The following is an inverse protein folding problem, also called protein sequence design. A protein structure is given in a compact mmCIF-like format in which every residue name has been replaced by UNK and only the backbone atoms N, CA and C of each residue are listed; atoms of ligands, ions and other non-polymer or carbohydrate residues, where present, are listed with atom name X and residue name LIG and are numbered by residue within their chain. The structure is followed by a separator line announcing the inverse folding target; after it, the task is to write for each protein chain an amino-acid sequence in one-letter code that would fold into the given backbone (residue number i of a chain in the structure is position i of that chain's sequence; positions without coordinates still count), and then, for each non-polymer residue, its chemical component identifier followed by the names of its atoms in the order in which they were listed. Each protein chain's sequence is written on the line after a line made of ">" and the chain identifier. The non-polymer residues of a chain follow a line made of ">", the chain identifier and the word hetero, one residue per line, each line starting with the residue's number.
data_IF_722469763698
#
_entry.id   IF_722469763698
#
_cell.length_a   1.000
_cell.length_b   1.000
_cell.length_c   1.000
_cell.angle_alpha   90.00
_cell.angle_beta   90.00
_cell.angle_gamma   90.00
#
_symmetry.space_group_name_H-M   'P 1'
#
loop_
_entity.id
_entity.type
_entity.pdbx_description
1 polymer ?
#
# COMPACT_ATOMS: atom_id res chain seq x y z
N UNK A 1 7.53 -75.03 -41.09
CA UNK A 1 8.32 -75.32 -42.24
C UNK A 1 7.14 -74.52 -43.19
N UNK A 2 7.67 -73.34 -43.86
CA UNK A 2 7.98 -72.53 -44.85
C UNK A 2 6.26 -71.78 -44.38
N UNK A 3 7.24 -70.28 -44.39
CA UNK A 3 7.17 -68.74 -44.79
C UNK A 3 6.41 -68.53 -46.37
N UNK A 4 6.08 -67.34 -46.13
CA UNK A 4 6.43 -66.92 -47.83
C UNK A 4 5.09 -66.74 -48.83
N UNK A 5 4.17 -65.90 -48.77
CA UNK A 5 4.51 -64.72 -50.16
C UNK A 5 2.75 -63.61 -49.84
N UNK A 6 2.66 -62.78 -49.14
CA UNK A 6 2.11 -61.67 -49.78
C UNK A 6 1.73 -61.14 -51.13
N UNK A 7 0.29 -60.92 -51.86
CA UNK A 7 0.39 -60.14 -52.72
C UNK A 7 -1.01 -59.34 -52.65
N UNK A 8 -0.73 -58.31 -52.36
CA UNK A 8 -1.82 -57.16 -52.91
C UNK A 8 -2.88 -56.54 -52.06
N UNK A 9 -3.66 -55.64 -52.44
CA UNK A 9 -3.25 -54.07 -52.40
C UNK A 9 -3.68 -53.30 -51.72
N UNK A 10 -3.21 -51.77 -51.10
CA UNK A 10 -3.51 -50.71 -50.96
C UNK A 10 -5.50 -50.42 -50.92
N UNK A 11 -5.97 -49.98 -50.34
CA UNK A 11 -6.84 -48.76 -50.71
C UNK A 11 -8.04 -48.31 -49.74
N UNK A 12 -8.23 -47.00 -49.37
CA UNK A 12 -9.76 -46.68 -48.75
C UNK A 12 -10.43 -47.28 -47.54
N UNK A 13 -10.58 -46.17 -46.75
CA UNK A 13 -11.21 -46.23 -45.23
C UNK A 13 -11.41 -44.61 -44.35
N UNK A 14 -11.17 -44.21 -45.44
CA UNK A 14 -11.18 -42.88 -44.43
C UNK A 14 -12.55 -41.75 -44.93
N UNK A 15 -13.18 -42.30 -45.65
CA UNK A 15 -14.45 -41.37 -46.56
C UNK A 15 -15.45 -41.87 -46.48
N UNK A 16 -16.58 -41.94 -45.60
CA UNK A 16 -17.19 -42.65 -45.20
C UNK A 16 -18.17 -42.15 -44.12
N UNK A 17 -18.02 -41.50 -43.16
CA UNK A 17 -19.02 -40.67 -42.25
C UNK A 17 -19.54 -40.07 -42.82
N UNK A 18 -21.32 -39.61 -42.73
CA UNK A 18 -22.08 -38.93 -42.95
C UNK A 18 -21.62 -37.18 -42.17
N UNK A 19 -21.72 -36.18 -42.98
CA UNK A 19 -21.55 -34.95 -41.77
C UNK A 19 -22.08 -35.21 -40.57
N UNK A 20 -23.14 -35.09 -40.87
CA UNK A 20 -24.03 -35.15 -39.21
C UNK A 20 -23.43 -35.65 -38.45
N UNK A 21 -22.74 -36.98 -38.69
CA UNK A 21 -22.03 -37.85 -37.62
C UNK A 21 -20.36 -37.30 -37.47
N UNK A 22 -19.85 -37.10 -38.58
CA UNK A 22 -18.29 -36.31 -38.25
C UNK A 22 -18.96 -34.84 -37.01
N UNK A 23 -20.01 -34.14 -37.41
CA UNK A 23 -20.15 -32.47 -36.33
C UNK A 23 -20.56 -33.41 -35.14
N UNK A 24 -21.32 -34.46 -35.27
CA UNK A 24 -21.20 -35.15 -33.71
C UNK A 24 -20.54 -35.42 -32.77
N UNK A 25 -19.64 -35.97 -33.63
CA UNK A 25 -18.20 -36.60 -33.10
C UNK A 25 -17.29 -35.12 -32.52
N UNK A 26 -17.06 -34.35 -33.68
CA UNK A 26 -16.44 -33.67 -33.15
C UNK A 26 -17.37 -32.61 -32.24
N UNK A 27 -18.20 -32.45 -31.52
CA UNK A 27 -19.28 -31.73 -31.20
C UNK A 27 -18.68 -33.38 -29.54
N UNK A 28 -18.88 -33.57 -29.68
CA UNK A 28 -18.67 -34.82 -28.35
C UNK A 28 -16.99 -34.59 -27.86
N UNK A 29 -16.24 -34.76 -28.98
CA UNK A 29 -14.58 -34.50 -28.24
C UNK A 29 -14.11 -33.06 -28.08
N UNK A 30 -14.95 -32.07 -28.74
CA UNK A 30 -15.04 -30.65 -28.65
C UNK A 30 -15.32 -30.76 -26.88
N UNK A 31 -16.37 -31.08 -26.97
CA UNK A 31 -17.12 -30.98 -25.22
C UNK A 31 -16.53 -31.59 -24.10
N UNK A 32 -15.22 -33.14 -24.47
CA UNK A 32 -14.59 -33.64 -23.61
C UNK A 32 -13.93 -32.91 -23.17
N UNK A 33 -12.56 -32.39 -24.18
CA UNK A 33 -11.54 -31.35 -23.72
C UNK A 33 -11.89 -29.91 -23.30
N UNK A 34 -13.55 -29.58 -23.70
CA UNK A 34 -13.95 -28.48 -23.06
C UNK A 34 -14.20 -28.71 -21.58
N UNK A 35 -15.16 -30.02 -21.08
CA UNK A 35 -15.50 -30.43 -19.75
C UNK A 35 -13.72 -30.44 -19.07
N UNK A 36 -13.04 -31.44 -19.90
CA UNK A 36 -11.64 -31.57 -18.79
C UNK A 36 -10.62 -30.56 -18.80
N UNK A 37 -11.27 -29.17 -19.37
CA UNK A 37 -10.79 -28.04 -19.71
C UNK A 37 -11.19 -27.26 -18.17
N UNK A 38 -12.45 -27.39 -18.23
CA UNK A 38 -13.03 -26.57 -16.79
C UNK A 38 -13.05 -27.49 -15.65
N UNK A 39 -13.14 -29.00 -15.67
CA UNK A 39 -12.46 -29.51 -14.70
C UNK A 39 -11.10 -29.26 -13.99
N UNK A 40 -10.06 -29.19 -14.76
CA UNK A 40 -8.89 -28.54 -14.34
C UNK A 40 -9.24 -27.44 -13.97
N UNK A 41 -9.76 -26.41 -14.48
CA UNK A 41 -9.75 -24.45 -14.33
C UNK A 41 -10.69 -25.02 -12.77
N UNK A 42 -11.59 -25.49 -12.54
CA UNK A 42 -12.13 -26.01 -11.49
C UNK A 42 -11.36 -26.49 -9.91
N UNK A 43 -10.76 -27.42 -10.37
CA UNK A 43 -9.58 -27.93 -9.70
C UNK A 43 -8.43 -26.77 -9.00
N UNK A 44 -7.69 -26.62 -10.03
CA UNK A 44 -6.55 -25.01 -9.94
C UNK A 44 -7.75 -24.19 -9.23
N UNK A 45 -8.86 -23.83 -9.17
CA UNK A 45 -9.14 -22.66 -8.08
C UNK A 45 -9.66 -23.20 -7.12
N UNK A 46 -10.06 -24.69 -6.89
CA UNK A 46 -10.23 -24.51 -5.77
C UNK A 46 -9.01 -25.35 -4.99
N UNK A 47 -8.08 -25.94 -5.64
CA UNK A 47 -7.17 -26.02 -4.49
C UNK A 47 -6.04 -24.94 -4.45
N UNK A 48 -6.31 -23.52 -5.38
CA UNK A 48 -5.66 -22.24 -5.08
C UNK A 48 -6.56 -21.71 -3.63
N UNK A 49 -7.57 -21.55 -3.72
CA UNK A 49 -8.47 -21.49 -2.63
C UNK A 49 -8.04 -22.18 -1.37
N UNK A 50 -8.17 -23.05 -1.26
CA UNK A 50 -7.65 -23.98 -0.54
C UNK A 50 -6.10 -23.62 -0.05
N UNK A 51 -5.26 -23.74 -0.53
CA UNK A 51 -4.26 -23.44 0.01
C UNK A 51 -4.22 -21.74 0.53
N UNK A 52 -5.29 -20.79 -0.36
CA UNK A 52 -4.93 -19.70 0.47
C UNK A 52 -5.72 -19.83 2.06
N UNK A 53 -6.78 -20.31 1.66
CA UNK A 53 -7.28 -20.33 3.50
C UNK A 53 -7.04 -21.20 4.00
N UNK A 54 -5.62 -22.02 3.88
CA UNK A 54 -5.03 -22.74 4.34
C UNK A 54 -3.96 -22.31 5.54
N UNK A 55 -3.53 -20.85 5.19
CA UNK A 55 -2.41 -20.20 5.43
C UNK A 55 -2.78 -18.85 7.02
N UNK A 56 -2.21 -19.46 7.50
CA UNK A 56 -2.22 -18.26 8.66
C UNK A 56 -2.95 -16.65 8.57
N UNK A 57 -4.33 -16.13 8.52
CA UNK A 57 -4.86 -14.91 8.43
C UNK A 57 -3.85 -13.91 9.35
N UNK A 58 -3.57 -12.92 8.47
CA UNK A 58 -3.74 -11.51 8.90
C UNK A 58 -4.21 -10.41 9.34
N UNK A 59 -4.38 -9.90 10.29
CA UNK A 59 -5.31 -9.06 11.05
C UNK A 59 -4.69 -7.47 11.38
N UNK A 60 -4.81 -6.91 10.78
CA UNK A 60 -4.80 -5.53 10.83
C UNK A 60 -5.53 -4.68 11.58
N UNK A 61 -4.98 -4.28 13.23
CA UNK A 61 -5.90 -3.47 13.98
C UNK A 61 -5.88 -2.40 13.17
N UNK A 62 -7.17 -1.54 13.49
CA UNK A 62 -7.15 0.00 13.10
C UNK A 62 -8.52 0.39 14.61
N UNK A 63 -9.05 1.67 14.31
CA UNK A 63 -9.44 2.07 14.76
C UNK A 63 -10.66 3.21 13.65
N UNK A 64 -11.88 3.70 14.50
CA UNK A 64 -13.04 4.71 13.75
C UNK A 64 -12.35 5.81 13.10
N UNK A 65 -11.35 6.18 13.83
CA UNK A 65 -10.94 7.52 13.27
C UNK A 65 -9.44 7.66 12.48
N UNK A 66 -8.70 6.18 12.49
CA UNK A 66 -7.56 6.02 11.84
C UNK A 66 -8.72 5.53 10.34
N UNK A 67 -9.32 4.91 10.10
CA UNK A 67 -10.49 4.59 9.54
C UNK A 67 -11.51 5.78 8.23
N UNK A 68 -11.41 6.52 9.51
CA UNK A 68 -12.30 7.99 8.67
C UNK A 68 -10.58 9.07 8.19
N UNK A 69 -9.67 8.99 8.65
CA UNK A 69 -8.61 9.93 8.17
C UNK A 69 -8.28 8.97 7.11
N UNK A 70 -8.28 8.66 7.25
CA UNK A 70 -7.38 7.33 5.49
C UNK A 70 -8.00 7.08 4.97
N UNK A 71 -9.58 6.74 4.99
CA UNK A 71 -10.69 6.31 3.98
C UNK A 71 -10.85 5.41 4.40
N UNK A 72 -11.94 4.75 4.07
CA UNK A 72 -12.32 2.80 4.20
C UNK A 72 -11.98 2.22 3.02
N UNK A 73 -12.41 2.89 2.46
CA UNK A 73 -12.11 2.25 0.75
C UNK A 73 -10.90 1.85 0.65
N UNK A 74 -10.11 2.82 0.67
CA UNK A 74 -8.59 2.44 0.73
C UNK A 74 -7.83 1.65 1.30
N UNK A 75 -7.99 1.59 2.29
CA UNK A 75 -7.82 0.76 3.28
C UNK A 75 -8.35 -0.98 2.93
N UNK A 76 -9.42 -0.48 2.38
CA UNK A 76 -9.79 -2.02 1.75
C UNK A 76 -8.96 -2.41 0.82
N UNK A 77 -8.48 -1.67 -0.22
CA UNK A 77 -7.78 -1.92 -1.79
C UNK A 77 -6.20 -1.94 -0.76
N UNK A 78 -5.83 -1.66 0.21
CA UNK A 78 -4.80 -1.77 0.27
C UNK A 78 -5.01 -3.18 1.14
N UNK A 79 -5.49 -3.29 2.18
CA UNK A 79 -6.18 -4.53 2.43
C UNK A 79 -5.88 -6.11 1.25
N UNK A 80 -6.64 -5.84 0.19
CA UNK A 80 -6.65 -6.77 -0.84
C UNK A 80 -5.63 -7.03 -1.56
N UNK A 81 -4.99 -5.89 -1.77
CA UNK A 81 -3.52 -5.82 -2.30
C UNK A 81 -2.55 -6.70 -1.55
N UNK A 82 -2.47 -6.45 -0.06
CA UNK A 82 -1.49 -7.34 0.73
C UNK A 82 -2.31 -8.49 0.59
N UNK A 83 -3.52 -8.94 0.87
CA UNK A 83 -3.68 -10.63 0.86
C UNK A 83 -3.73 -11.19 -0.81
N UNK A 84 -3.59 -10.44 -2.00
CA UNK A 84 -3.12 -11.14 -3.03
C UNK A 84 -1.77 -11.19 -3.04
N UNK A 85 -0.66 -10.70 -2.54
CA UNK A 85 0.39 -10.50 -2.40
C UNK A 85 0.89 -11.45 -1.56
N UNK A 86 0.46 -11.43 -0.55
CA UNK A 86 0.77 -12.60 0.67
C UNK A 86 0.04 -13.93 0.25
N UNK A 87 -0.49 -14.22 -0.71
CA UNK A 87 -1.38 -15.72 -0.85
C UNK A 87 -2.03 -16.03 0.44
N UNK A 88 -2.52 -15.60 0.98
CA UNK A 88 -3.37 -15.42 2.76
C UNK A 88 -4.46 -14.44 2.80
N UNK A 89 -5.52 -14.87 3.67
CA UNK A 89 -6.47 -14.18 3.83
C UNK A 89 -5.96 -12.75 4.69
N UNK A 90 -6.36 -11.58 4.82
CA UNK A 90 -6.05 -10.16 5.75
C UNK A 90 -7.07 -9.35 5.95
N UNK A 91 -7.05 -9.18 6.89
CA UNK A 91 -8.77 -8.58 7.54
C UNK A 91 -8.13 -7.41 8.33
N UNK A 92 -8.97 -6.07 8.26
CA UNK A 92 -9.01 -5.21 9.30
C UNK A 92 -9.78 -5.60 10.52
N UNK A 93 -9.43 -5.44 11.95
CA UNK A 93 -10.51 -5.21 12.38
C UNK A 93 -10.40 -3.74 13.38
N UNK A 94 -11.91 -3.28 13.32
CA UNK A 94 -11.65 -2.06 13.99
C UNK A 94 -12.10 -2.29 15.60
N UNK A 95 -11.11 -1.84 16.88
CA UNK A 95 -11.02 -1.95 17.91
C UNK A 95 -11.52 -0.69 18.41
N UNK A 96 -12.68 -1.46 19.01
CA UNK A 96 -13.40 0.50 20.11
C UNK A 96 -12.18 0.64 20.98
N UNK A 97 -12.29 2.16 20.52
CA UNK A 97 -11.09 2.73 21.48
C UNK A 97 -12.01 2.86 22.53
N UNK A 98 -11.55 2.41 23.86
CA UNK A 98 -12.19 2.18 24.98
C UNK A 98 -11.06 2.13 26.27
N UNK A 99 -10.51 2.97 27.04
CA UNK A 99 -9.85 2.99 28.27
C UNK A 99 -8.98 1.76 28.66
N UNK A 100 -10.34 0.41 29.00
CA UNK A 100 -9.69 -0.34 29.55
C UNK A 100 -8.88 -1.65 28.87
N UNK A 101 -8.04 -2.05 29.32
CA UNK A 101 -7.11 -2.89 28.37
C UNK A 101 -8.05 -4.30 28.46
N UNK A 102 -8.63 -4.82 29.45
CA UNK A 102 -8.93 -5.66 29.82
C UNK A 102 -10.44 -6.30 28.62
N UNK A 103 -11.08 -4.86 28.22
CA UNK A 103 -12.35 -5.43 27.39
C UNK A 103 -11.15 -5.11 25.79
N UNK A 104 -10.67 -4.44 25.57
CA UNK A 104 -9.89 -4.56 24.43
C UNK A 104 -9.63 -6.30 24.23
N UNK A 105 -8.56 -6.44 25.18
CA UNK A 105 -8.02 -8.18 24.85
C UNK A 105 -9.37 -8.89 24.86
N UNK A 106 -10.34 -9.08 25.66
CA UNK A 106 -11.13 -9.37 25.33
C UNK A 106 -12.57 -9.36 23.77
N UNK A 107 -12.30 -8.11 23.49
CA UNK A 107 -12.81 -8.05 22.21
C UNK A 107 -11.98 -8.69 21.20
N UNK A 108 -11.19 -8.97 21.51
CA UNK A 108 -9.63 -9.72 20.37
C UNK A 108 -9.62 -10.86 20.25
N UNK A 109 -10.35 -11.67 22.10
CA UNK A 109 -10.11 -13.01 22.01
C UNK A 109 -11.39 -13.45 20.66
N UNK A 110 -12.75 -12.64 21.14
CA UNK A 110 -13.99 -12.81 20.45
C UNK A 110 -13.56 -12.38 19.08
N UNK A 111 -13.18 -12.23 18.34
CA UNK A 111 -12.82 -11.69 16.48
C UNK A 111 -11.93 -12.22 16.52
N UNK A 112 -10.46 -12.92 16.74
CA UNK A 112 -8.93 -13.41 16.21
C UNK A 112 -9.25 -14.71 16.28
N UNK A 113 -8.86 -15.79 15.61
CA UNK A 113 -8.66 -17.14 15.70
C UNK A 113 -7.36 -16.97 16.60
N UNK A 114 -7.49 -18.34 17.56
CA UNK A 114 -6.07 -18.68 18.55
C UNK A 114 -4.52 -18.68 17.88
N UNK A 115 -4.47 -18.78 16.50
CA UNK A 115 -3.80 -18.79 15.57
C UNK A 115 -3.35 -17.41 14.33
N UNK A 116 -3.04 -16.48 14.49
CA UNK A 116 -3.17 -15.31 14.09
C UNK A 116 -1.75 -14.25 13.85
N UNK A 117 -2.16 -13.67 12.71
CA UNK A 117 -0.44 -12.86 12.36
C UNK A 117 -1.56 -11.49 12.76
N UNK A 118 -1.12 -10.72 13.78
CA UNK A 118 -1.86 -9.21 14.20
C UNK A 118 -0.75 -8.17 14.05
N UNK A 119 -1.04 -7.28 12.92
CA UNK A 119 -0.35 -6.25 12.74
C UNK A 119 -1.18 -5.52 13.74
N UNK A 120 -0.39 -4.17 14.66
CA UNK A 120 -1.13 -3.53 15.54
C UNK A 120 -0.15 -1.97 15.89
N UNK A 121 -1.18 -1.60 15.46
CA UNK A 121 -0.59 0.60 16.43
C UNK A 121 0.05 -0.08 17.67
N UNK A 122 0.79 1.45 18.36
CA UNK A 122 1.51 0.94 19.42
C UNK A 122 -0.15 1.26 20.73
N UNK A 123 -0.69 1.92 20.02
CA UNK A 123 -1.75 2.21 21.30
C UNK A 123 -2.73 0.93 21.45
N UNK A 124 -2.76 -0.16 20.99
CA UNK A 124 -3.29 -1.71 21.13
C UNK A 124 -2.09 -2.27 21.36
N UNK A 125 -0.89 -2.02 21.35
CA UNK A 125 -0.39 -2.80 21.83
C UNK A 125 -0.10 -4.35 23.40
N UNK A 126 -0.42 -3.39 24.42
CA UNK A 126 -0.81 -3.82 25.64
C UNK A 126 -1.90 -5.50 25.30
N UNK A 127 -3.14 -4.42 24.84
CA UNK A 127 -4.53 -5.70 24.52
C UNK A 127 -3.84 -6.30 23.98
N UNK A 128 -2.84 -6.99 22.64
CA UNK A 128 -2.49 -7.90 21.39
C UNK A 128 -1.30 -8.83 22.16
N UNK A 129 -0.11 -8.23 22.95
CA UNK A 129 0.20 -8.75 23.89
C UNK A 129 -0.42 -10.00 24.60
N UNK A 130 -1.35 -9.14 25.57
CA UNK A 130 -2.20 -9.86 26.26
C UNK A 130 -2.81 -10.94 25.77
N UNK A 131 -3.43 -10.55 24.52
CA UNK A 131 -4.23 -11.77 23.28
C UNK A 131 -2.90 -12.82 23.24
N UNK A 132 -1.78 -12.46 22.49
CA UNK A 132 -0.58 -13.85 22.45
C UNK A 132 -0.14 -14.27 23.52
N UNK A 133 0.18 -13.92 25.13
CA UNK A 133 0.46 -14.82 25.91
C UNK A 133 -0.15 -15.58 25.67
N UNK A 134 -1.63 -15.34 25.85
CA UNK A 134 -3.10 -16.62 25.61
C UNK A 134 -3.19 -17.72 24.61
N UNK A 135 -2.34 -17.18 23.38
CA UNK A 135 -2.57 -17.99 22.23
C UNK A 135 -1.12 -17.39 21.57
N UNK A 136 0.02 -18.41 22.76
CA UNK A 136 1.18 -18.36 22.06
C UNK A 136 1.65 -18.43 20.48
N UNK A 137 0.62 -19.37 19.76
CA UNK A 137 0.61 -19.55 18.48
C UNK A 137 0.81 -18.47 17.75
N UNK A 138 0.09 -17.24 18.42
CA UNK A 138 -0.21 -16.31 17.32
C UNK A 138 1.29 -15.25 17.80
N UNK A 139 1.03 -14.42 16.73
CA UNK A 139 2.15 -13.53 16.22
C UNK A 139 1.61 -12.22 16.20
N UNK A 140 1.97 -10.75 17.17
CA UNK A 140 1.96 -9.71 16.96
C UNK A 140 3.35 -8.95 16.38
N UNK A 141 2.76 -8.19 15.29
CA UNK A 141 3.64 -6.86 14.66
C UNK A 141 3.22 -5.61 15.21
N UNK A 142 4.30 -4.88 16.01
CA UNK A 142 3.96 -3.38 16.66
C UNK A 142 4.30 -2.35 15.76
N UNK A 143 3.57 -1.55 14.70
CA UNK A 143 4.00 -0.82 13.73
C UNK A 143 5.44 0.12 14.08
N UNK A 144 5.34 1.21 15.41
CA UNK A 144 6.03 1.83 15.90
C UNK A 144 7.42 1.51 16.28
N UNK A 145 7.03 0.05 16.74
CA UNK A 145 8.49 -0.25 17.17
C UNK A 145 9.29 -1.34 16.43
N UNK A 146 8.65 -2.14 15.72
CA UNK A 146 9.65 -3.01 14.49
C UNK A 146 9.43 -2.26 13.15
N UNK A 147 9.58 -1.14 12.98
CA UNK A 147 8.79 -0.27 11.31
C UNK A 147 8.83 0.53 11.45
N UNK A 148 9.71 1.52 11.17
CA UNK A 148 9.71 3.03 11.12
C UNK A 148 9.62 3.69 9.73
N UNK A 149 8.95 4.78 9.21
CA UNK A 149 9.35 5.68 8.16
C UNK A 149 10.30 6.74 8.29
N UNK A 150 11.08 6.22 6.78
CA UNK A 150 12.22 7.46 6.72
C UNK A 150 12.14 8.63 5.89
N UNK A 151 11.67 8.62 7.08
CA UNK A 151 11.42 10.25 6.50
C UNK A 151 12.92 10.91 6.22
N UNK A 152 14.02 10.72 6.01
CA UNK A 152 15.18 11.43 5.43
C UNK A 152 15.26 10.92 3.94
N UNK A 153 15.32 9.79 3.46
CA UNK A 153 15.15 9.13 2.27
C UNK A 153 13.62 9.95 1.80
N UNK A 154 12.38 10.00 2.33
CA UNK A 154 11.09 10.66 1.82
C UNK A 154 11.48 11.96 2.08
N UNK A 155 12.21 13.49 2.72
CA UNK A 155 12.26 14.35 1.85
C UNK A 155 13.24 14.26 0.74
N UNK A 156 14.38 13.64 0.68
CA UNK A 156 15.30 13.59 -0.01
C UNK A 156 14.44 13.70 -1.48
N UNK A 157 13.36 12.62 -1.46
CA UNK A 157 12.05 12.74 -2.37
C UNK A 157 11.79 13.79 -2.32
N UNK A 158 10.96 14.45 -1.63
CA UNK A 158 9.83 15.66 -2.07
C UNK A 158 10.88 16.43 -2.81
N UNK A 159 12.45 16.94 -2.25
CA UNK A 159 12.97 17.66 -3.05
C UNK A 159 13.09 17.44 -4.71
N UNK A 160 12.64 16.62 -4.87
CA UNK A 160 12.81 16.29 -6.46
C UNK A 160 10.94 16.97 -6.85
N UNK A 161 10.35 17.02 -6.14
CA UNK A 161 8.68 17.75 -6.20
C UNK A 161 9.37 19.65 -6.83
N UNK A 162 9.86 19.52 -5.28
CA UNK A 162 10.36 21.37 -5.40
C UNK A 162 11.35 21.98 -5.56
N UNK A 163 12.48 21.57 -5.88
CA UNK A 163 13.53 21.60 -6.73
C UNK A 163 12.89 22.36 -8.41
N UNK A 164 12.11 21.87 -9.44
CA UNK A 164 11.94 22.30 -9.85
C UNK A 164 11.08 23.55 -10.04
N UNK A 165 9.92 23.69 -9.04
CA UNK A 165 9.40 24.39 -8.62
C UNK A 165 10.23 25.55 -8.60
N UNK A 166 10.82 25.10 -7.64
CA UNK A 166 12.09 27.30 -7.07
C UNK A 166 12.60 26.79 -7.98
N UNK A 167 13.50 26.53 -9.23
CA UNK A 167 13.75 27.03 -10.07
C UNK A 167 12.68 27.63 -11.44
N UNK A 168 11.51 27.25 -11.34
CA UNK A 168 10.34 28.20 -12.29
C UNK A 168 10.12 28.66 -12.16
N UNK A 169 10.14 29.33 -10.51
CA UNK A 169 9.45 30.86 -9.80
C UNK A 169 10.36 31.63 -9.75
N UNK A 170 11.44 30.73 -9.37
CA UNK A 170 12.64 31.64 -8.70
C UNK A 170 12.75 32.43 -7.03
N UNK A 171 11.83 31.28 -6.33
CA UNK A 171 11.21 31.34 -5.03
C UNK A 171 11.98 30.32 -4.29
N UNK A 172 12.12 30.74 -3.11
CA UNK A 172 12.41 29.52 -1.77
C UNK A 172 11.75 28.87 -1.47
N UNK A 173 11.61 27.17 -1.71
CA UNK A 173 11.01 26.53 -0.59
C UNK A 173 10.97 26.44 0.43
N UNK A 174 9.58 26.41 1.43
CA UNK A 174 9.69 26.41 2.54
C UNK A 174 9.56 24.64 3.52
N UNK A 175 10.19 24.85 4.33
CA UNK A 175 10.00 23.69 5.25
C UNK A 175 9.31 23.75 6.48
N UNK A 176 8.27 23.06 6.65
CA UNK A 176 7.68 23.21 7.94
C UNK A 176 7.78 21.90 8.53
N UNK A 177 8.24 21.98 9.70
CA UNK A 177 8.87 20.54 10.46
C UNK A 177 7.75 20.69 11.73
N UNK A 178 7.32 19.99 12.15
CA UNK A 178 6.34 19.49 13.72
C UNK A 178 7.29 20.38 14.76
N UNK A 179 6.73 21.34 15.50
CA UNK A 179 7.73 21.44 16.98
C UNK A 179 7.57 20.70 17.61
N UNK A 180 7.12 19.36 17.75
CA UNK A 180 7.28 18.05 18.39
C UNK A 180 8.52 17.29 18.37
N UNK A 181 9.04 17.74 17.17
CA UNK A 181 10.35 17.00 16.55
C UNK A 181 11.35 17.36 17.45
N UNK A 182 12.14 16.86 17.89
CA UNK A 182 13.82 16.77 18.08
C UNK A 182 14.86 17.70 17.40
N UNK A 183 15.60 18.60 17.77
CA UNK A 183 15.97 19.62 17.37
C UNK A 183 17.33 18.87 16.24
N UNK A 184 17.88 17.87 16.95
CA UNK A 184 18.77 17.11 15.85
C UNK A 184 17.95 16.27 14.70
N UNK A 185 17.07 15.94 15.11
CA UNK A 185 16.18 15.49 13.40
C UNK A 185 15.84 16.17 12.91
N UNK A 186 15.60 17.08 13.66
CA UNK A 186 15.22 19.28 12.63
C UNK A 186 16.00 19.08 11.42
N UNK A 187 17.09 19.65 12.16
CA UNK A 187 18.40 20.09 11.67
C UNK A 187 18.63 18.56 10.37
N UNK A 188 18.69 17.71 10.73
CA UNK A 188 19.16 16.58 9.73
C UNK A 188 18.33 16.36 8.18
N UNK A 189 16.70 16.50 9.25
CA UNK A 189 15.63 16.33 7.69
C UNK A 189 15.88 17.89 6.84
N UNK A 190 16.12 19.03 7.34
CA UNK A 190 16.21 20.70 6.88
C UNK A 190 17.73 20.31 5.95
N UNK A 191 18.92 19.91 6.32
CA UNK A 191 20.23 19.77 5.79
C UNK A 191 20.03 18.49 4.34
N UNK A 192 19.00 17.45 4.88
CA UNK A 192 18.69 16.48 3.43
C UNK A 192 18.01 17.13 2.32
N UNK A 193 17.03 17.87 2.62
CA UNK A 193 16.01 18.04 1.96
C UNK A 193 16.95 19.33 1.71
N UNK A 194 17.54 20.16 1.62
CA UNK A 194 19.02 21.17 1.07
C UNK A 194 19.37 20.36 0.24
N UNK A 195 20.16 19.48 0.37
CA UNK A 195 21.14 18.28 -0.44
C UNK A 195 19.93 18.40 -1.47
N UNK A 196 18.95 17.43 -1.36
CA UNK A 196 18.09 16.98 -2.67
C UNK A 196 17.69 18.61 -3.27
N UNK A 197 17.57 19.65 -2.90
CA UNK A 197 17.30 20.70 -3.27
C UNK A 197 18.34 21.13 -4.77
N UNK A 198 19.45 21.20 -4.31
CA UNK A 198 20.96 21.74 -4.56
C UNK A 198 20.97 20.39 -5.74
N UNK A 199 21.00 19.33 -5.55
CA UNK A 199 21.01 17.86 -7.00
C UNK A 199 19.83 18.25 -7.30
N UNK A 200 18.67 19.09 -7.63
CA UNK A 200 18.11 19.32 -8.61
C UNK A 200 18.17 20.65 -8.92
N UNK A 201 19.20 21.31 -8.87
CA UNK A 201 20.02 22.68 -9.10
C UNK A 201 19.16 23.80 -8.47
N UNK A 202 19.02 23.78 -7.13
CA UNK A 202 18.44 25.12 -6.45
C UNK A 202 19.01 25.06 -5.06
N UNK A 203 20.60 25.88 -5.43
CA UNK A 203 21.69 25.90 -4.75
C UNK A 203 21.53 26.97 -3.09
N UNK A 204 20.34 27.54 -3.04
CA UNK A 204 20.22 28.51 -2.10
C UNK A 204 19.20 27.90 -0.78
N UNK A 205 19.06 26.55 -0.62
CA UNK A 205 18.35 25.63 0.22
C UNK A 205 16.99 26.17 0.16
N UNK A 206 16.31 25.67 1.34
CA UNK A 206 15.18 26.04 2.09
C UNK A 206 15.05 26.78 2.83
N UNK A 207 13.42 27.62 3.24
CA UNK A 207 13.44 28.34 4.23
C UNK A 207 13.11 27.46 5.56
N UNK A 208 13.40 27.09 6.47
CA UNK A 208 12.87 26.73 7.97
C UNK A 208 11.47 27.87 8.19
N UNK A 209 10.65 27.08 8.26
CA UNK A 209 9.39 27.61 8.69
C UNK A 209 8.77 27.41 10.02
N UNK A 210 9.73 28.25 10.88
CA UNK A 210 9.29 27.94 12.79
C UNK A 210 7.74 28.30 12.97
N UNK A 211 6.93 27.34 13.93
CA UNK A 211 5.68 27.27 14.06
C UNK A 211 5.56 28.43 15.27
N UNK A 212 4.77 29.83 14.29
CA UNK A 212 4.61 30.60 14.78
C UNK A 212 3.91 32.05 13.93
N UNK A 213 4.65 31.96 12.34
CA UNK A 213 4.53 33.44 11.97
C UNK A 213 3.82 33.03 10.48
N UNK A 214 3.28 34.01 9.77
CA UNK A 214 2.19 33.93 8.61
C UNK A 214 3.80 33.03 7.76
N UNK A 215 2.97 32.02 6.58
CA UNK A 215 3.72 31.53 6.09
C UNK A 215 3.95 32.58 4.73
N UNK A 216 5.62 32.93 4.31
CA UNK A 216 6.04 33.92 3.49
C UNK A 216 5.63 33.81 2.09
N UNK A 217 4.97 35.20 1.75
CA UNK A 217 4.08 34.78 0.27
C UNK A 217 4.91 34.88 -1.06
N UNK A 218 5.98 34.66 -0.70
CA UNK A 218 7.03 34.75 -1.54
C UNK A 218 7.92 33.42 -1.80
N UNK A 219 7.28 31.86 -1.04
CA UNK A 219 7.73 30.69 -1.72
C UNK A 219 6.99 29.99 -2.40
N UNK A 220 8.24 29.47 -3.19
CA UNK A 220 7.74 28.19 -4.22
C UNK A 220 6.64 26.98 -4.08
N UNK A 221 7.26 26.55 -3.07
CA UNK A 221 6.16 25.42 -2.74
C UNK A 221 6.67 25.34 -0.71
N UNK A 222 5.35 24.57 -0.30
CA UNK A 222 5.92 24.13 1.25
C UNK A 222 6.10 22.70 1.36
N UNK A 223 6.85 21.95 1.69
CA UNK A 223 6.93 20.65 2.23
C UNK A 223 6.88 20.76 3.88
N UNK A 224 5.69 19.98 4.43
CA UNK A 224 4.97 19.94 5.15
C UNK A 224 4.24 18.50 6.23
N UNK A 225 4.26 18.57 7.60
CA UNK A 225 3.77 17.29 7.78
C UNK A 225 2.51 17.46 8.96
N UNK A 226 1.83 16.25 9.20
CA UNK A 226 0.33 16.32 9.28
C UNK A 226 -0.19 17.31 11.02
N UNK A 227 0.41 18.37 10.70
CA UNK A 227 -0.09 18.73 12.31
C UNK A 227 -0.80 20.30 11.82
N UNK A 228 -0.64 20.93 10.94
CA UNK A 228 -0.17 22.32 11.08
C UNK A 228 -1.89 22.68 10.21
N UNK A 229 -3.13 22.92 10.67
CA UNK A 229 -4.54 23.68 9.74
C UNK A 229 -3.96 24.72 9.13
N UNK A 230 -3.40 25.29 9.81
CA UNK A 230 -3.42 26.87 9.10
C UNK A 230 -2.79 26.70 7.58
N UNK A 231 -2.56 25.72 6.91
CA UNK A 231 -2.43 25.81 5.32
C UNK A 231 -3.50 25.50 4.69
N UNK A 232 -4.65 25.33 5.33
CA UNK A 232 -5.96 25.28 4.57
C UNK A 232 -6.23 26.34 3.09
N UNK A 233 -5.58 27.60 3.53
CA UNK A 233 -5.81 29.04 2.34
C UNK A 233 -3.99 29.73 2.46
N UNK A 234 -3.19 28.72 2.48
CA UNK A 234 -1.74 28.76 1.36
C UNK A 234 -2.10 28.66 0.09
N UNK A 235 -1.96 29.88 -0.77
CA UNK A 235 -2.07 30.13 -1.89
C UNK A 235 -0.78 29.57 -2.65
N UNK A 236 0.76 28.49 -2.07
CA UNK A 236 1.70 28.30 -2.67
C UNK A 236 1.21 26.89 -2.89
N UNK A 237 1.96 26.06 -3.75
CA UNK A 237 1.65 24.79 -3.65
C UNK A 237 2.31 23.96 -2.28
N UNK A 238 1.30 22.96 -1.71
CA UNK A 238 2.05 22.14 -0.99
C UNK A 238 2.65 20.92 -1.17
N UNK A 239 3.42 19.86 -0.63
CA UNK A 239 3.82 18.99 -0.60
C UNK A 239 3.75 18.07 0.85
N UNK A 240 3.02 16.86 1.15
CA UNK A 240 2.43 17.04 2.71
C UNK A 240 2.83 15.62 2.66
N UNK A 241 3.40 15.45 3.74
CA UNK A 241 3.02 13.79 4.69
C UNK A 241 2.21 13.70 5.32
N UNK A 242 1.47 12.70 4.82
CA UNK A 242 0.30 12.25 5.38
C UNK A 242 -0.31 11.02 4.68
N UNK A 243 -0.89 10.04 6.15
CA UNK A 243 -2.20 9.44 5.69
C UNK A 243 -3.34 9.46 5.07
N UNK A 244 -3.92 10.76 5.31
CA UNK A 244 -4.99 11.73 5.16
C UNK A 244 -5.76 11.27 4.09
N UNK A 245 -6.81 10.91 3.84
CA UNK A 245 -7.75 11.07 2.28
C UNK A 245 -7.80 12.56 1.42
N UNK A 246 -7.28 12.31 0.17
CA UNK A 246 -7.11 13.22 -0.39
C UNK A 246 -8.75 13.98 -0.59
N UNK A 247 -9.93 13.71 -0.32
CA UNK A 247 -11.14 14.36 -0.25
C UNK A 247 -10.63 14.77 0.95
N UNK A 248 -10.26 15.06 2.12
CA UNK A 248 -10.07 16.07 3.37
C UNK A 248 -9.00 17.29 2.66
N UNK A 249 -8.22 16.82 1.89
CA UNK A 249 -6.64 17.58 1.38
C UNK A 249 -7.14 18.67 0.64
N UNK A 250 -6.89 20.26 1.32
CA UNK A 250 -6.74 21.70 0.38
C UNK A 250 -6.46 21.32 -1.06
N UNK A 251 -6.86 22.09 -2.10
CA UNK A 251 -6.34 22.18 -3.12
C UNK A 251 -5.48 22.51 -3.65
N UNK A 252 -4.24 23.36 -2.74
CA UNK A 252 -3.00 23.96 -2.57
C UNK A 252 -2.38 22.75 -3.06
N UNK A 253 -2.52 21.02 -1.62
CA UNK A 253 -1.64 20.23 -1.65
C UNK A 253 -1.94 19.79 -3.70
N UNK A 254 -0.46 19.28 -3.93
CA UNK A 254 -0.22 18.99 -5.38
C UNK A 254 0.45 17.89 -4.76
N UNK A 255 1.11 16.76 -4.33
CA UNK A 255 1.57 15.89 -3.58
C UNK A 255 1.46 15.16 -2.06
N UNK A 256 0.87 14.35 -1.98
CA UNK A 256 1.16 13.29 -0.70
C UNK A 256 1.94 12.62 -0.18
N UNK A 257 2.99 12.24 0.67
CA UNK A 257 3.48 11.15 0.57
C UNK A 257 2.71 10.54 1.94
N UNK A 258 2.32 8.97 1.39
CA UNK A 258 1.52 8.57 2.48
C UNK A 258 2.52 7.66 3.46
N UNK A 259 2.78 8.75 4.35
CA UNK A 259 3.46 7.97 5.89
C UNK A 259 2.91 6.97 6.35
N UNK A 260 1.46 6.80 5.96
CA UNK A 260 0.75 5.26 7.19
C UNK A 260 1.67 4.11 6.57
N UNK A 261 1.54 2.67 7.53
CA UNK A 261 1.77 1.47 7.59
C UNK A 261 1.03 0.65 6.14
N UNK A 262 -0.27 1.51 6.20
CA UNK A 262 -1.62 0.78 4.83
C UNK A 262 -0.67 0.05 3.73
N UNK A 263 0.10 1.23 2.64
CA UNK A 263 1.21 0.17 1.47
C UNK A 263 1.94 -0.72 1.69
N UNK A 264 2.64 -0.89 2.73
CA UNK A 264 4.02 -2.13 3.36
C UNK A 264 3.01 -2.80 4.63
N UNK A 265 1.80 -3.44 4.39
CA UNK A 265 1.36 -4.21 4.80
C UNK A 265 2.05 -6.25 4.73
N UNK A 266 2.14 -5.90 3.20
CA UNK A 266 2.53 -7.34 2.76
C UNK A 266 4.10 -7.21 3.16
N UNK A 267 4.86 -6.67 2.70
CA UNK A 267 6.33 -5.98 3.27
C UNK A 267 6.37 -6.62 4.89
N UNK A 268 5.99 -6.12 6.01
CA UNK A 268 6.12 -5.99 6.70
C UNK A 268 5.55 -7.80 7.75
N UNK A 269 4.46 -8.37 7.19
CA UNK A 269 4.56 -9.61 7.11
C UNK A 269 5.25 -10.44 6.50
N UNK A 270 6.23 -10.34 5.40
CA UNK A 270 7.37 -10.99 4.31
C UNK A 270 8.68 -10.74 5.84
N UNK A 271 8.69 -9.50 6.20
CA UNK A 271 9.88 -9.58 6.91
C UNK A 271 10.22 -9.92 8.32
N UNK A 272 8.82 -10.06 8.91
CA UNK A 272 7.93 -10.71 10.27
C UNK A 272 8.82 -11.97 10.12
N UNK A 273 8.60 -13.09 8.78
CA UNK A 273 9.10 -14.39 8.55
C UNK A 273 10.55 -14.92 8.45
N UNK A 274 11.55 -13.40 8.06
CA UNK A 274 12.30 -13.14 8.37
C UNK A 274 13.16 -12.98 9.41
N UNK A 275 12.72 -12.66 10.28
CA UNK A 275 13.00 -11.95 11.21
C UNK A 275 13.83 -10.52 11.43
N UNK A 276 13.61 -10.01 10.53
CA UNK A 276 14.21 -8.65 9.91
C UNK A 276 13.47 -7.38 10.27
N UNK A 277 13.81 -6.50 11.05
CA UNK A 277 13.22 -4.80 10.92
C UNK A 277 14.05 -4.27 10.14
N UNK A 278 12.50 -3.25 9.42
CA UNK A 278 12.49 -2.74 7.66
C UNK A 278 12.32 -1.52 8.38
N UNK A 279 13.09 -0.27 7.83
CA UNK A 279 12.43 1.06 7.78
C UNK A 279 11.91 1.09 5.66
N UNK A 280 10.65 1.95 6.26
CA UNK A 280 10.27 1.99 4.74
C UNK A 280 9.57 3.19 4.11
N UNK A 281 9.74 3.56 3.03
CA UNK A 281 9.90 4.92 2.54
C UNK A 281 8.27 5.15 2.31
N UNK A 282 7.30 6.55 2.88
CA UNK A 282 6.43 6.80 2.09
C UNK A 282 6.00 6.54 0.53
N UNK A 283 4.76 5.86 0.40
CA UNK A 283 3.99 6.31 -0.98
C UNK A 283 3.74 7.33 -1.65
N UNK A 284 4.51 7.69 -2.70
CA UNK A 284 3.89 8.98 -3.26
C UNK A 284 2.73 9.05 -4.13
N UNK A 285 1.82 9.68 -3.33
CA UNK A 285 0.70 9.85 -4.29
C UNK A 285 0.24 11.39 -4.88
N UNK A 286 0.41 11.74 -6.02
CA UNK A 286 0.34 12.78 -6.94
C UNK A 286 -0.97 12.93 -6.96
N UNK A 287 -1.71 14.53 -6.89
CA UNK A 287 -3.22 14.35 -6.98
C UNK A 287 -3.21 15.09 -8.63
N UNK A 288 -3.95 13.95 -9.53
CA UNK A 288 -3.99 14.22 -10.50
C UNK A 288 -4.59 15.63 -10.59
N UNK A 289 -4.21 16.82 -11.36
CA UNK A 289 -4.56 18.38 -11.32
C UNK A 289 -5.16 18.28 -13.29
N UNK A 290 -6.36 17.72 -12.80
CA UNK A 290 -7.68 17.62 -14.27
C UNK A 290 -7.76 19.61 -13.90
N UNK A 291 -6.99 20.07 -15.49
CA UNK A 291 -7.53 21.09 -15.68
C UNK A 291 -7.08 22.45 -15.45
N UNK A 292 -6.85 22.97 -14.08
CA UNK A 292 -7.00 24.63 -13.69
C UNK A 292 -5.94 25.46 -13.64
N UNK A 293 -4.56 24.84 -13.62
CA UNK A 293 -3.66 25.67 -13.69
C UNK A 293 -2.61 25.86 -15.08
N UNK A 294 -2.81 25.23 -15.31
CA UNK A 294 -2.16 25.54 -16.87
C UNK A 294 -2.72 26.40 -18.03
N UNK A 295 -3.60 26.44 -17.46
CA UNK A 295 -4.72 27.51 -18.45
C UNK A 295 -4.30 29.16 -17.82
N UNK A 296 -3.77 29.41 -16.98
CA UNK A 296 -3.71 30.49 -16.14
C UNK A 296 -2.27 31.00 -16.41
N UNK A 297 -1.37 30.36 -16.53
CA UNK A 297 -0.01 30.32 -17.03
C UNK A 297 0.50 31.09 -18.35
N UNK A 298 -0.36 30.90 -19.03
CA UNK A 298 -0.32 31.26 -20.35
C UNK A 298 -1.19 32.79 -20.87
N UNK A 299 -1.52 33.43 -19.43
CA UNK A 299 -2.41 35.23 -19.88
C UNK A 299 -1.40 35.79 -19.17
#
# INVERSE_FOLDING_TARGET
>A
MDDFMLRRPLGQGWYGLPENLKNLVLYEVMSKKYVLFAFGVALFLSLGTFLFFSRSAVFILTDETELLLYGNYRALLQTVKAAARLLRPVYMVSVPQVSDEALQRDYLEQKLPERSIIITPSRFEQASQGFKNRHPSSVVLILERQYIIDYKSDVKRAAEIAGPLAKKTDQTPGLLLPSSMDDTLRETLKQTFDEGLAEKGWSHGSILIDEAREVPSNLSSILTFPTNQRLQNASVPIILFSSINDDFLPRSVIAVFDDSFWPHIAEMVVSYEKNVKMNFNSVLRTRNYRDNYIKNADN
#
